data_IF_953433914136
#
_entry.id   IF_953433914136
#
_cell.length_a   1.000
_cell.length_b   1.000
_cell.length_c   1.000
_cell.angle_alpha   90.00
_cell.angle_beta   90.00
_cell.angle_gamma   90.00
#
_symmetry.space_group_name_H-M   'P 1'
#
loop_
_entity.id
_entity.type
_entity.pdbx_description
1 polymer ?
#
# COMPACT_ATOMS: atom_id res chain seq x y z
N UNK A 1 -28.21 3.29 4.79
CA UNK A 1 -27.02 4.54 4.00
C UNK A 1 -26.04 5.66 4.28
N UNK A 2 -27.49 6.48 4.49
CA UNK A 2 -26.42 7.88 4.41
C UNK A 2 -26.17 8.62 5.97
N UNK A 3 -25.86 7.54 6.69
CA UNK A 3 -25.25 7.44 8.13
C UNK A 3 -24.18 6.99 8.17
N UNK A 4 -23.62 5.59 7.74
CA UNK A 4 -22.19 5.53 7.37
C UNK A 4 -20.84 6.74 6.47
N UNK A 5 -21.60 7.10 5.61
CA UNK A 5 -21.12 7.99 5.14
C UNK A 5 -20.49 9.26 5.65
N UNK A 6 -21.51 9.56 6.80
CA UNK A 6 -21.12 10.78 7.59
C UNK A 6 -20.21 10.15 8.00
N UNK A 7 -19.91 9.27 9.33
CA UNK A 7 -18.60 9.15 10.39
C UNK A 7 -17.41 8.56 9.45
N UNK A 8 -17.78 8.72 8.34
CA UNK A 8 -15.87 8.10 7.54
C UNK A 8 -15.80 9.27 6.70
N UNK A 9 -16.34 10.21 6.41
CA UNK A 9 -16.31 11.60 6.19
C UNK A 9 -15.09 12.45 7.43
N UNK A 10 -16.21 12.12 8.31
CA UNK A 10 -15.42 13.12 9.32
C UNK A 10 -14.24 12.32 10.18
N UNK A 11 -14.23 10.85 10.07
CA UNK A 11 -12.54 10.49 10.39
C UNK A 11 -11.91 11.04 9.27
N UNK A 12 -12.02 11.17 8.29
CA UNK A 12 -11.28 11.90 6.83
C UNK A 12 -10.94 13.03 7.31
N UNK A 13 -11.74 13.63 8.05
CA UNK A 13 -11.44 15.58 8.16
C UNK A 13 -10.34 15.79 9.73
N UNK A 14 -10.35 14.61 10.28
CA UNK A 14 -9.95 15.04 11.84
C UNK A 14 -8.42 14.39 11.01
N UNK A 15 -8.35 13.28 10.57
CA UNK A 15 -6.64 13.04 10.08
C UNK A 15 -6.18 13.84 9.06
N UNK A 16 -7.33 14.59 8.18
CA UNK A 16 -6.90 15.85 7.36
C UNK A 16 -6.15 17.26 8.16
N UNK A 17 -6.89 17.42 9.02
CA UNK A 17 -6.79 18.29 10.17
C UNK A 17 -5.26 18.31 10.65
N UNK A 18 -5.25 16.91 11.07
CA UNK A 18 -3.83 16.37 12.02
C UNK A 18 -2.94 16.26 11.15
N UNK A 19 -2.93 15.88 10.00
CA UNK A 19 -1.77 15.46 9.04
C UNK A 19 -1.18 16.96 8.62
N UNK A 20 -2.09 17.84 8.32
CA UNK A 20 -1.99 19.07 7.43
C UNK A 20 -1.02 19.69 9.01
N UNK A 21 -1.55 19.67 9.92
CA UNK A 21 -0.78 19.90 11.35
C UNK A 21 0.66 19.80 11.36
N UNK A 22 1.00 18.34 11.35
CA UNK A 22 2.03 17.82 11.45
C UNK A 22 3.04 18.15 10.16
N UNK A 23 2.45 18.38 8.94
CA UNK A 23 3.01 18.92 7.79
C UNK A 23 3.82 20.48 8.40
N UNK A 24 2.90 21.14 8.70
CA UNK A 24 3.24 22.71 8.85
C UNK A 24 4.62 22.54 9.99
N UNK A 25 4.33 22.11 10.85
CA UNK A 25 5.41 21.51 12.37
C UNK A 25 6.84 21.06 11.66
N UNK A 26 6.55 20.08 10.97
CA UNK A 26 8.03 19.55 10.29
C UNK A 26 8.47 20.49 9.12
N UNK A 27 7.76 21.74 8.70
CA UNK A 27 8.56 22.77 7.61
C UNK A 27 9.28 23.88 8.42
N UNK A 28 8.48 23.75 10.05
CA UNK A 28 9.22 24.20 10.96
C UNK A 28 10.46 23.58 11.85
N UNK A 29 10.47 22.58 11.43
CA UNK A 29 11.82 21.73 12.17
C UNK A 29 11.18 21.26 13.59
N UNK A 30 9.91 21.39 13.82
CA UNK A 30 9.45 21.20 15.14
C UNK A 30 8.97 19.63 15.47
N UNK A 31 9.57 19.39 16.45
CA UNK A 31 8.93 17.59 16.99
C UNK A 31 7.70 17.10 16.98
N UNK A 32 7.65 16.34 16.16
CA UNK A 32 6.10 15.48 15.94
C UNK A 32 5.98 14.16 16.61
N UNK A 33 6.49 13.88 17.62
CA UNK A 33 5.93 13.22 18.81
C UNK A 33 4.76 13.42 19.35
N UNK A 34 4.55 11.99 19.94
CA UNK A 34 3.45 12.53 20.97
C UNK A 34 1.81 11.35 20.37
N UNK A 35 0.34 12.05 20.99
CA UNK A 35 -0.41 10.86 20.55
C UNK A 35 -1.31 11.92 20.33
N UNK A 36 -2.08 11.53 18.92
CA UNK A 36 -3.85 11.62 19.23
C UNK A 36 -4.90 10.79 19.59
N UNK A 37 -5.87 10.80 20.41
CA UNK A 37 -6.95 10.71 20.48
C UNK A 37 -8.17 11.03 20.01
N UNK A 38 -8.80 9.98 19.04
CA UNK A 38 -10.38 10.96 18.20
C UNK A 38 -11.44 9.63 18.86
N UNK A 39 -12.21 10.14 20.06
CA UNK A 39 -13.10 9.58 20.30
C UNK A 39 -14.19 9.49 19.68
N UNK A 40 -15.32 8.59 19.19
CA UNK A 40 -16.66 8.82 18.45
C UNK A 40 -17.68 7.79 19.41
N UNK A 41 -18.80 8.63 19.26
CA UNK A 41 -20.08 7.69 19.76
C UNK A 41 -21.34 8.33 19.28
N UNK A 42 -22.18 7.65 19.87
CA UNK A 42 -23.48 7.93 19.10
C UNK A 42 -24.69 7.97 20.18
N UNK A 43 -25.23 9.09 20.40
CA UNK A 43 -26.47 9.16 21.70
C UNK A 43 -28.18 8.78 20.88
N UNK A 44 -28.84 8.13 21.49
CA UNK A 44 -30.14 7.79 20.88
C UNK A 44 -30.65 9.12 22.16
N UNK A 45 -31.14 10.09 21.45
CA UNK A 45 -32.20 11.14 21.61
C UNK A 45 -33.39 10.60 20.87
N UNK A 46 -34.87 11.03 21.04
CA UNK A 46 -35.86 10.69 20.94
C UNK A 46 -36.63 10.94 19.15
N UNK A 47 -35.86 10.64 18.44
CA UNK A 47 -36.12 10.88 16.71
C UNK A 47 -34.38 10.70 15.97
N UNK A 48 -33.71 11.26 16.31
CA UNK A 48 -32.27 11.53 15.61
C UNK A 48 -31.37 10.38 16.68
N UNK A 49 -30.73 9.74 15.99
CA UNK A 49 -29.33 9.11 16.57
C UNK A 49 -28.30 10.07 16.10
N UNK A 50 -27.84 11.32 16.88
CA UNK A 50 -26.56 11.45 16.78
C UNK A 50 -24.95 10.92 16.98
N UNK A 51 -24.16 11.87 15.92
CA UNK A 51 -22.95 11.11 16.23
C UNK A 51 -22.09 12.18 16.98
N UNK A 52 -21.62 11.55 17.80
CA UNK A 52 -20.53 12.60 18.70
C UNK A 52 -19.22 12.33 18.74
N UNK A 53 -18.35 13.65 18.21
CA UNK A 53 -17.16 13.36 18.02
C UNK A 53 -16.27 14.15 19.50
N UNK A 54 -15.26 13.75 19.78
CA UNK A 54 -14.40 14.13 20.73
C UNK A 54 -12.91 13.74 20.17
N UNK A 55 -12.23 14.98 20.19
CA UNK A 55 -10.53 14.63 19.54
C UNK A 55 -9.73 15.53 20.99
N UNK A 56 -8.83 14.71 21.76
CA UNK A 56 -7.78 14.55 22.38
C UNK A 56 -6.50 14.57 21.77
N UNK A 57 -5.36 15.28 22.64
CA UNK A 57 -4.02 15.22 21.96
C UNK A 57 -3.03 15.61 23.21
N UNK A 58 -1.78 14.89 22.88
CA UNK A 58 -0.86 14.76 23.90
C UNK A 58 0.70 14.81 23.82
N UNK A 59 1.83 15.30 24.39
CA UNK A 59 3.05 15.32 24.37
C UNK A 59 3.39 16.18 23.41
N UNK A 60 4.46 16.67 23.04
CA UNK A 60 5.23 18.17 22.07
C UNK A 60 4.79 18.58 20.64
N UNK A 61 4.05 17.34 20.38
CA UNK A 61 3.10 17.90 18.85
C UNK A 61 1.94 18.54 19.69
N UNK A 62 1.70 18.66 20.57
CA UNK A 62 0.24 19.58 20.67
C UNK A 62 0.82 20.83 21.51
N UNK A 63 2.33 21.10 22.05
CA UNK A 63 2.31 22.70 22.79
C UNK A 63 2.35 23.55 21.91
N UNK A 64 2.02 23.80 20.95
CA UNK A 64 2.21 25.26 20.22
C UNK A 64 0.79 25.34 19.31
N UNK A 65 0.25 24.65 19.44
CA UNK A 65 -1.36 24.43 18.10
C UNK A 65 -1.97 24.91 19.28
N UNK A 66 -2.15 26.15 18.85
CA UNK A 66 -3.06 27.43 19.46
C UNK A 66 -4.78 27.12 19.56
N UNK A 67 -4.86 26.86 20.88
CA UNK A 67 -6.22 26.29 20.81
C UNK A 67 -7.18 26.67 20.09
N UNK A 68 -6.83 27.67 19.66
CA UNK A 68 -7.96 28.42 18.43
C UNK A 68 -8.19 27.86 17.18
N UNK A 69 -6.86 27.62 16.17
CA UNK A 69 -7.02 27.35 15.29
C UNK A 69 -7.60 25.98 15.12
N UNK A 70 -7.21 25.31 16.55
CA UNK A 70 -8.00 23.67 15.75
C UNK A 70 -9.34 23.55 16.69
N UNK A 71 -9.46 24.35 17.29
CA UNK A 71 -11.04 25.10 17.69
C UNK A 71 -12.00 25.75 16.15
N UNK A 72 -11.36 26.45 16.05
CA UNK A 72 -11.82 26.59 14.82
C UNK A 72 -12.19 26.19 13.69
N UNK A 73 -11.59 25.07 13.47
CA UNK A 73 -11.37 23.90 12.68
C UNK A 73 -12.16 22.74 13.46
N UNK A 74 -12.13 22.57 14.62
CA UNK A 74 -13.10 21.76 15.27
C UNK A 74 -14.79 22.13 15.28
N UNK A 75 -14.66 23.63 15.29
CA UNK A 75 -15.77 24.26 15.29
C UNK A 75 -16.54 24.29 14.17
N UNK A 76 -16.10 24.97 13.42
CA UNK A 76 -16.91 24.59 12.27
C UNK A 76 -17.04 23.14 11.33
N UNK A 77 -16.23 22.54 11.92
CA UNK A 77 -16.81 20.80 12.06
C UNK A 77 -17.69 20.53 12.87
N UNK A 78 -17.48 21.36 14.01
CA UNK A 78 -18.66 21.13 15.08
C UNK A 78 -20.18 21.74 14.43
N UNK A 79 -19.98 22.54 13.76
CA UNK A 79 -20.89 23.26 12.92
C UNK A 79 -22.21 22.65 11.83
N UNK A 80 -21.07 22.01 11.43
CA UNK A 80 -21.46 21.31 10.22
C UNK A 80 -21.52 19.82 10.71
N UNK A 81 -21.23 19.70 11.61
CA UNK A 81 -21.22 17.93 12.68
C UNK A 81 -22.66 17.81 13.41
N UNK A 82 -23.17 18.74 13.93
CA UNK A 82 -23.30 18.38 15.45
C UNK A 82 -24.82 19.32 15.27
N UNK A 83 -26.13 18.26 15.13
CA UNK A 83 -27.43 19.03 15.71
C UNK A 83 -28.09 18.82 16.83
N UNK A 84 -26.84 18.67 17.87
CA UNK A 84 -27.21 18.95 19.29
C UNK A 84 -26.17 18.64 20.55
N UNK A 85 -26.33 19.34 21.27
CA UNK A 85 -25.02 20.15 21.98
C UNK A 85 -25.76 18.64 22.96
N UNK A 86 -25.15 17.38 23.20
CA UNK A 86 -25.29 16.43 24.09
C UNK A 86 -24.59 16.89 24.97
N UNK A 87 -24.34 16.09 26.20
CA UNK A 87 -22.94 15.81 27.24
C UNK A 87 -22.15 14.72 26.97
N UNK A 88 -21.11 15.09 26.64
CA UNK A 88 -20.41 14.08 26.47
C UNK A 88 -19.93 13.27 27.38
N UNK A 89 -19.55 12.02 27.45
CA UNK A 89 -19.49 10.87 28.24
C UNK A 89 -18.15 11.06 28.48
N UNK A 90 -17.76 10.94 29.82
CA UNK A 90 -16.07 10.83 29.85
C UNK A 90 -14.85 9.49 29.35
N UNK A 91 -14.00 9.89 28.36
CA UNK A 91 -13.66 8.51 27.90
C UNK A 91 -13.11 7.73 29.09
N UNK A 92 -13.18 6.71 28.74
CA UNK A 92 -12.80 5.81 30.19
C UNK A 92 -11.68 6.08 30.85
N UNK A 93 -11.07 6.12 32.07
CA UNK A 93 -10.15 6.75 32.73
C UNK A 93 -9.18 5.41 31.98
N UNK A 94 -9.42 3.90 31.77
CA UNK A 94 -8.17 3.26 31.20
C UNK A 94 -8.10 3.73 29.91
N UNK A 95 -8.85 4.41 29.21
CA UNK A 95 -8.12 4.85 27.97
C UNK A 95 -7.30 6.41 27.99
N UNK A 96 -7.64 7.15 29.05
CA UNK A 96 -6.73 7.75 28.85
C UNK A 96 -5.82 7.78 29.65
N UNK A 97 -5.48 7.01 30.34
CA UNK A 97 -4.14 6.61 31.42
C UNK A 97 -3.55 5.49 30.37
N UNK A 98 -3.95 4.84 29.81
CA UNK A 98 -3.20 4.18 28.31
C UNK A 98 -2.36 5.19 27.33
N UNK A 99 -3.49 6.09 27.07
CA UNK A 99 -3.08 7.21 25.77
C UNK A 99 -2.11 8.20 26.78
N UNK A 100 -2.17 8.32 27.98
CA UNK A 100 -1.06 9.18 28.75
C UNK A 100 0.30 8.20 28.81
N UNK A 101 0.30 6.94 28.70
CA UNK A 101 1.51 5.98 28.85
C UNK A 101 2.09 5.67 27.78
N UNK A 102 1.64 6.30 26.74
CA UNK A 102 2.40 5.87 25.41
C UNK A 102 3.22 7.34 25.05
N UNK A 103 3.88 8.12 25.97
CA UNK A 103 4.56 9.26 24.84
C UNK A 103 5.77 8.50 24.17
N UNK A 104 6.03 8.56 22.78
CA UNK A 104 7.09 8.12 22.03
C UNK A 104 6.68 8.26 20.75
N UNK A 105 6.73 7.98 19.35
CA UNK A 105 6.61 8.34 18.02
C UNK A 105 5.13 8.29 17.92
N UNK A 106 4.90 9.15 16.89
CA UNK A 106 3.63 9.83 16.92
C UNK A 106 2.08 8.48 16.75
N UNK A 107 1.19 8.22 17.71
CA UNK A 107 0.44 7.15 18.12
C UNK A 107 -1.24 7.88 17.99
N UNK A 108 -1.72 7.33 17.03
CA UNK A 108 -3.12 7.80 16.85
C UNK A 108 -3.96 6.44 17.92
N UNK A 109 -4.63 6.87 18.58
CA UNK A 109 -6.16 5.91 18.76
C UNK A 109 -7.52 6.41 18.47
N UNK A 110 -8.13 5.80 17.76
CA UNK A 110 -9.41 5.89 17.29
C UNK A 110 -9.95 4.80 18.02
N UNK A 111 -10.95 5.34 19.27
CA UNK A 111 -11.84 4.90 19.80
C UNK A 111 -13.88 5.39 19.43
N UNK A 112 -14.11 4.09 19.19
CA UNK A 112 -15.81 3.84 19.12
C UNK A 112 -16.58 3.48 20.30
N UNK A 113 -16.88 4.36 20.63
CA UNK A 113 -18.64 3.91 21.94
C UNK A 113 -19.47 3.85 21.08
N UNK A 114 -20.20 2.61 20.83
CA UNK A 114 -21.66 2.79 20.54
C UNK A 114 -22.43 1.98 21.25
N UNK A 115 -23.53 3.20 21.74
CA UNK A 115 -24.49 2.33 22.66
C UNK A 115 -25.67 1.44 21.96
N UNK A 116 -26.08 0.98 20.43
CA UNK A 116 -26.81 0.65 20.75
C UNK A 116 -25.94 -0.38 18.96
N UNK A 117 -25.84 -1.79 19.44
CA UNK A 117 -25.44 -2.90 18.52
C UNK A 117 -26.73 -2.61 17.21
N UNK A 118 -27.53 -2.10 17.43
CA UNK A 118 -28.34 -2.59 15.40
C UNK A 118 -28.10 -1.48 14.88
N UNK A 119 -27.08 -0.58 14.95
CA UNK A 119 -26.33 0.18 14.08
C UNK A 119 -25.00 -0.10 13.64
N UNK A 120 -24.42 -1.19 13.89
CA UNK A 120 -22.87 -1.67 13.88
C UNK A 120 -23.27 -3.13 12.47
N UNK A 121 -22.46 -2.56 11.16
CA UNK A 121 -22.62 -3.72 10.62
C UNK A 121 -21.02 -4.42 10.76
N UNK A 122 -20.99 -5.73 10.27
CA UNK A 122 -19.28 -6.15 10.26
C UNK A 122 -18.78 -5.75 8.97
N UNK A 123 -19.76 -5.24 8.17
CA UNK A 123 -19.46 -4.90 6.56
C UNK A 123 -18.41 -2.90 6.89
N UNK A 124 -19.18 -2.04 8.07
CA UNK A 124 -18.88 -0.90 8.27
C UNK A 124 -17.36 -1.31 9.15
N UNK A 125 -17.37 -2.18 10.10
CA UNK A 125 -15.82 -2.81 10.45
C UNK A 125 -14.92 -3.04 9.76
N UNK A 126 -14.84 -3.65 8.49
CA UNK A 126 -14.45 -4.08 7.21
C UNK A 126 -13.93 -2.74 6.35
N UNK A 127 -14.79 -1.77 6.33
CA UNK A 127 -14.45 -0.36 5.56
C UNK A 127 -14.02 0.22 6.19
N UNK A 128 -13.59 0.34 7.59
CA UNK A 128 -12.58 1.29 8.14
C UNK A 128 -11.85 1.07 8.33
N UNK A 129 -11.43 -0.55 8.93
CA UNK A 129 -10.39 -1.23 9.14
C UNK A 129 -9.54 -1.08 7.75
N UNK A 130 -10.41 -1.06 6.53
CA UNK A 130 -9.59 -1.14 5.16
C UNK A 130 -9.24 0.01 5.00
N UNK A 131 -9.58 0.84 5.64
CA UNK A 131 -9.00 2.73 5.51
C UNK A 131 -7.92 2.82 6.59
N UNK A 132 -8.35 2.58 7.78
CA UNK A 132 -7.07 2.68 8.64
C UNK A 132 -5.82 2.00 7.94
N UNK A 133 -6.02 0.90 7.43
CA UNK A 133 -4.69 0.35 6.66
C UNK A 133 -4.25 1.04 5.64
N UNK A 134 -5.04 1.29 4.60
CA UNK A 134 -4.26 1.89 3.75
C UNK A 134 -3.84 3.57 3.72
N UNK A 135 -4.30 3.99 5.16
CA UNK A 135 -3.95 5.27 5.72
C UNK A 135 -2.15 4.95 6.29
N UNK A 136 -2.00 3.84 7.24
CA UNK A 136 -1.02 3.03 7.31
C UNK A 136 -0.08 2.98 6.51
N UNK A 137 -0.61 2.05 5.39
CA UNK A 137 0.38 2.13 3.84
C UNK A 137 1.65 3.30 3.83
N UNK A 138 0.36 4.30 3.51
CA UNK A 138 1.24 5.56 3.65
C UNK A 138 2.18 6.56 4.24
N UNK A 139 1.45 6.30 5.69
CA UNK A 139 1.84 6.78 7.02
C UNK A 139 2.71 5.54 7.91
N UNK A 140 3.13 4.90 7.36
CA UNK A 140 3.79 3.97 8.73
C UNK A 140 4.96 4.03 9.90
N UNK A 141 5.24 5.66 9.64
CA UNK A 141 5.35 6.51 11.15
C UNK A 141 4.65 6.39 12.32
N UNK A 142 3.24 6.34 11.48
CA UNK A 142 2.32 6.55 12.82
C UNK A 142 2.20 5.14 13.22
N UNK A 143 1.97 5.01 14.82
CA UNK A 143 1.41 3.36 15.17
C UNK A 143 -0.17 3.94 14.99
N UNK A 144 -1.26 3.45 14.50
CA UNK A 144 -3.04 3.26 14.68
C UNK A 144 -3.26 2.59 15.87
N UNK A 145 -4.14 2.60 16.45
CA UNK A 145 -4.81 1.77 17.48
C UNK A 145 -6.39 1.97 17.24
N UNK A 146 -7.07 1.00 16.53
CA UNK A 146 -8.82 1.06 16.65
C UNK A 146 -9.05 0.58 17.76
N UNK A 147 -9.96 0.64 18.37
CA UNK A 147 -10.84 0.34 19.47
C UNK A 147 -12.24 0.48 19.36
N UNK A 148 -13.15 -0.48 19.30
CA UNK A 148 -14.49 -0.78 19.07
C UNK A 148 -15.12 -1.07 20.42
N UNK A 149 -15.85 -0.40 21.30
CA UNK A 149 -16.79 -0.76 22.07
C UNK A 149 -17.89 -0.74 22.27
N UNK A 150 -18.78 -1.97 22.82
CA UNK A 150 -20.04 -2.40 22.23
C UNK A 150 -20.78 -3.13 23.27
N UNK A 151 -21.73 -2.36 24.02
CA UNK A 151 -22.63 -2.96 25.36
C UNK A 151 -21.01 -3.52 26.65
N UNK A 152 -20.90 -4.94 26.54
CA UNK A 152 -19.85 -5.18 27.50
C UNK A 152 -18.82 -5.99 26.70
N UNK A 153 -18.63 -5.46 25.28
CA UNK A 153 -17.20 -6.50 24.60
C UNK A 153 -16.56 -5.16 23.52
N UNK A 154 -15.15 -5.50 23.81
CA UNK A 154 -13.94 -4.76 23.57
C UNK A 154 -13.44 -5.39 22.09
N UNK A 155 -13.47 -4.91 21.39
CA UNK A 155 -12.57 -5.82 19.88
C UNK A 155 -11.75 -4.11 19.89
N UNK A 156 -9.99 -4.59 19.67
CA UNK A 156 -8.94 -3.91 19.47
C UNK A 156 -8.27 -3.97 18.13
N UNK A 157 -7.64 -3.11 17.72
CA UNK A 157 -6.95 -3.87 16.56
C UNK A 157 -5.54 -2.94 16.45
N UNK A 158 -4.43 -3.20 16.04
CA UNK A 158 -3.07 -2.16 16.07
C UNK A 158 -2.77 -2.54 14.86
N UNK A 159 -2.85 -1.44 13.83
CA UNK A 159 -2.29 -1.58 12.70
C UNK A 159 -0.66 -1.17 12.54
N UNK A 160 0.22 -1.92 12.97
CA UNK A 160 2.03 -1.57 13.47
C UNK A 160 2.72 -2.25 11.99
N UNK A 161 3.44 -1.47 11.30
CA UNK A 161 4.00 -1.54 10.46
C UNK A 161 5.62 -2.77 11.00
N UNK A 162 5.87 -3.83 9.70
CA UNK A 162 7.49 -4.46 10.36
C UNK A 162 8.28 -3.40 9.44
N UNK A 163 8.49 -3.04 8.17
CA UNK A 163 9.18 -2.76 7.79
C UNK A 163 8.70 -1.58 7.09
N UNK A 164 9.63 -0.31 7.04
CA UNK A 164 9.39 1.00 6.76
C UNK A 164 10.09 1.50 5.84
N UNK A 165 9.82 2.02 4.61
CA UNK A 165 10.75 2.96 3.79
C UNK A 165 10.37 4.45 3.65
N UNK A 166 11.66 5.07 3.58
CA UNK A 166 11.38 6.42 3.36
C UNK A 166 11.27 6.99 2.00
N UNK A 167 10.55 7.81 1.71
CA UNK A 167 10.80 8.08 -0.29
C UNK A 167 10.79 9.79 0.01
N UNK A 168 12.04 10.53 -0.27
CA UNK A 168 11.70 11.84 -0.68
C UNK A 168 10.70 12.42 -1.58
N UNK A 169 9.79 13.32 -1.19
CA UNK A 169 9.21 14.03 -1.72
C UNK A 169 10.23 15.24 -2.74
N UNK A 170 9.73 15.76 -3.62
CA UNK A 170 10.01 17.29 -4.11
C UNK A 170 9.16 18.11 -3.46
N UNK A 171 9.80 19.15 -2.86
CA UNK A 171 9.63 19.87 -2.12
C UNK A 171 8.42 20.18 -1.09
N UNK A 172 8.53 19.18 -0.74
CA UNK A 172 7.70 18.62 0.55
C UNK A 172 7.83 17.26 1.21
N UNK A 173 7.45 16.90 2.81
CA UNK A 173 8.25 16.22 3.73
C UNK A 173 8.23 14.64 3.17
N UNK A 174 9.48 14.10 3.45
CA UNK A 174 9.07 12.75 3.13
C UNK A 174 7.88 11.77 3.48
N UNK A 175 7.61 10.86 2.65
CA UNK A 175 6.52 9.79 2.91
C UNK A 175 7.21 8.57 3.38
N UNK A 176 6.90 8.33 4.69
CA UNK A 176 7.19 6.65 5.40
C UNK A 176 6.13 5.92 5.00
N UNK A 177 6.66 4.83 3.79
CA UNK A 177 5.79 3.68 3.38
C UNK A 177 5.84 2.55 3.86
N UNK A 178 4.93 1.65 4.07
CA UNK A 178 4.54 0.36 4.47
C UNK A 178 5.23 -0.56 3.03
N UNK A 179 6.84 -1.17 3.67
CA UNK A 179 7.35 -1.68 2.38
C UNK A 179 6.84 -3.66 2.85
N UNK A 180 6.35 -4.20 4.11
CA UNK A 180 6.50 -5.27 4.68
C UNK A 180 5.74 -6.16 3.63
N UNK A 181 6.40 -7.47 2.95
CA UNK A 181 5.74 -8.20 2.68
C UNK A 181 5.55 -9.46 3.48
N UNK A 182 4.14 -10.15 3.01
CA UNK A 182 3.71 -10.90 3.57
C UNK A 182 4.23 -12.49 2.88
N UNK A 183 4.11 -12.52 1.93
CA UNK A 183 4.75 -13.41 1.34
C UNK A 183 5.73 -14.47 1.93
N UNK A 184 5.24 -15.67 2.35
CA UNK A 184 6.45 -16.61 3.31
C UNK A 184 7.62 -16.89 1.88
N UNK A 185 8.66 -17.12 2.47
CA UNK A 185 9.78 -17.82 1.41
C UNK A 185 9.35 -19.39 1.06
N UNK A 186 9.62 -19.84 0.13
CA UNK A 186 9.58 -21.19 -0.56
C UNK A 186 10.30 -21.79 -0.29
N UNK A 187 10.12 -23.16 0.99
CA UNK A 187 11.05 -23.93 1.38
C UNK A 187 12.30 -24.19 1.11
N UNK A 188 12.49 -24.64 -0.10
CA UNK A 188 14.14 -24.62 -0.86
C UNK A 188 14.62 -23.22 -0.61
N UNK A 189 14.08 -21.69 -0.50
CA UNK A 189 15.59 -20.85 0.14
C UNK A 189 15.56 -20.85 1.32
N UNK A 190 16.91 -20.49 1.82
CA UNK A 190 17.89 -20.28 2.68
C UNK A 190 17.61 -19.69 3.58
N UNK A 191 17.35 -19.28 4.66
CA UNK A 191 17.46 -18.89 5.67
C UNK A 191 17.50 -17.57 5.65
N UNK A 192 17.17 -16.35 5.99
CA UNK A 192 18.04 -14.88 5.42
C UNK A 192 18.16 -14.18 4.23
N UNK A 193 17.95 -15.39 2.94
CA UNK A 193 18.00 -14.84 1.55
C UNK A 193 16.83 -14.76 0.83
N UNK A 194 16.00 -13.99 1.67
CA UNK A 194 14.28 -13.55 1.17
C UNK A 194 14.63 -12.36 1.88
N UNK A 195 14.02 -11.30 0.73
CA UNK A 195 13.73 -9.81 0.82
C UNK A 195 11.93 -10.36 1.89
N UNK A 196 12.06 -9.37 2.94
CA UNK A 196 10.85 -9.09 3.28
C UNK A 196 10.18 -8.36 3.02
N UNK A 197 10.96 -7.09 2.56
CA UNK A 197 9.93 -6.74 1.84
C UNK A 197 9.96 -5.89 0.32
N UNK A 198 9.15 -4.71 -0.11
CA UNK A 198 9.68 -4.16 -1.17
C UNK A 198 10.30 -2.77 -1.04
N UNK A 199 10.81 -2.52 -2.65
CA UNK A 199 11.34 -1.20 -2.62
C UNK A 199 10.83 -0.75 -3.31
N UNK A 200 10.37 0.61 -2.64
CA UNK A 200 9.13 1.86 -3.21
C UNK A 200 10.47 2.01 -4.35
N UNK A 201 9.95 2.75 -5.70
CA UNK A 201 10.52 3.45 -6.64
C UNK A 201 9.43 4.67 -6.76
N UNK A 202 10.55 5.54 -6.89
CA UNK A 202 9.58 6.94 -7.07
C UNK A 202 9.98 7.32 -8.55
N UNK A 203 8.67 7.88 -9.13
CA UNK A 203 8.37 7.73 -10.44
C UNK A 203 8.45 9.78 -10.93
N UNK A 204 8.43 10.33 -11.56
CA UNK A 204 8.14 11.50 -12.27
C UNK A 204 7.21 12.21 -11.85
N UNK A 205 7.14 13.66 -11.04
CA UNK A 205 6.22 14.65 -11.01
C UNK A 205 5.48 15.03 -11.74
N UNK A 206 4.08 14.71 -11.90
CA UNK A 206 3.21 15.08 -12.96
C UNK A 206 2.39 15.93 -12.71
N UNK A 207 2.70 17.62 -13.72
CA UNK A 207 1.77 18.15 -12.93
C UNK A 207 0.48 17.91 -13.71
N UNK A 208 -0.52 18.54 -13.14
CA UNK A 208 -2.15 18.78 -13.54
C UNK A 208 -2.26 19.97 -13.79
N UNK A 209 -3.34 19.88 -14.99
CA UNK A 209 -3.93 21.54 -15.01
C UNK A 209 -5.26 20.87 -14.59
N UNK A 210 -5.87 22.52 -13.81
CA UNK A 210 -7.20 22.22 -13.03
C UNK A 210 -8.11 22.73 -14.03
N UNK A 211 -8.98 22.19 -14.53
CA UNK A 211 -10.25 22.11 -15.31
C UNK A 211 -10.65 23.94 -14.76
N UNK A 212 -10.80 24.78 -16.35
CA UNK A 212 -11.92 26.06 -15.66
C UNK A 212 -13.07 26.30 -14.94
N UNK A 213 -13.93 25.04 -14.60
CA UNK A 213 -15.18 24.94 -14.13
C UNK A 213 -14.56 24.78 -12.54
N UNK A 214 -13.71 24.34 -12.43
CA UNK A 214 -12.86 23.94 -10.77
C UNK A 214 -12.47 25.26 -10.81
N UNK A 215 -11.67 26.04 -11.14
CA UNK A 215 -11.08 27.05 -10.87
C UNK A 215 -11.70 28.39 -10.82
N UNK A 216 -13.17 28.11 -11.45
CA UNK A 216 -14.43 29.16 -10.98
C UNK A 216 -14.86 29.14 -9.34
N UNK A 217 -15.12 27.70 -8.76
CA UNK A 217 -15.13 27.17 -7.90
C UNK A 217 -14.31 27.67 -6.69
N UNK A 218 -13.09 28.22 -7.08
CA UNK A 218 -11.97 28.65 -6.22
C UNK A 218 -10.96 27.31 -5.77
N UNK A 219 -11.15 27.18 -6.56
CA UNK A 219 -9.35 25.86 -6.80
C UNK A 219 -8.86 26.59 -7.47
N UNK A 220 -7.21 27.04 -6.86
CA UNK A 220 -6.16 27.80 -7.40
C UNK A 220 -4.97 27.01 -6.33
N UNK A 221 -4.09 27.55 -7.47
CA UNK A 221 -2.59 27.18 -7.30
C UNK A 221 -2.00 25.95 -8.38
N UNK A 222 -0.95 25.66 -7.74
CA UNK A 222 -0.33 24.13 -8.64
C UNK A 222 -0.92 23.13 -7.85
N UNK A 223 -1.43 22.30 -8.61
CA UNK A 223 -1.58 20.79 -8.74
C UNK A 223 -0.64 19.53 -9.67
N UNK A 224 -0.12 18.53 -8.95
CA UNK A 224 0.68 17.83 -9.23
C UNK A 224 0.15 16.51 -8.60
N UNK A 225 0.72 15.38 -9.63
CA UNK A 225 0.70 13.73 -8.70
C UNK A 225 2.20 13.21 -8.68
N UNK A 226 2.33 12.46 -7.53
CA UNK A 226 3.64 12.12 -7.67
C UNK A 226 3.37 10.63 -7.42
N UNK A 227 3.60 9.78 -8.48
CA UNK A 227 3.21 8.46 -8.09
C UNK A 227 4.69 7.98 -7.67
N UNK A 228 4.33 6.80 -6.98
CA UNK A 228 5.12 5.61 -6.16
C UNK A 228 4.77 4.15 -6.36
N UNK A 229 5.92 3.44 -7.03
CA UNK A 229 5.32 1.98 -7.44
C UNK A 229 6.10 0.68 -6.41
N UNK A 230 5.59 -0.02 -6.42
CA UNK A 230 6.01 -1.13 -4.99
C UNK A 230 5.86 -2.40 -6.03
N UNK A 231 7.06 -3.35 -6.21
CA UNK A 231 6.31 -4.90 -6.39
C UNK A 231 6.78 -5.41 -5.67
N UNK A 232 5.62 -6.12 -4.99
CA UNK A 232 5.98 -7.30 -3.93
C UNK A 232 5.53 -8.73 -3.98
N UNK A 233 6.22 -9.53 -3.73
CA UNK A 233 6.83 -9.83 -3.16
C UNK A 233 8.84 -9.13 -3.86
N UNK A 234 9.71 -8.57 -3.32
CA UNK A 234 10.99 -8.44 -4.17
C UNK A 234 11.80 -9.63 -4.09
N UNK A 235 11.96 -10.37 -5.56
CA UNK A 235 12.89 -11.53 -5.88
C UNK A 235 13.77 -10.93 -6.73
N UNK A 236 14.31 -9.95 -6.55
CA UNK A 236 15.79 -9.24 -7.18
C UNK A 236 16.73 -10.22 -6.80
N UNK A 237 16.61 -10.79 -6.21
CA UNK A 237 18.46 -12.36 -5.28
C UNK A 237 18.14 -13.43 -6.28
N UNK A 238 16.95 -13.80 -7.16
CA UNK A 238 16.37 -15.03 -7.58
C UNK A 238 16.29 -14.68 -9.34
N UNK A 239 17.72 -14.45 -10.30
CA UNK A 239 16.97 -13.93 -11.48
C UNK A 239 16.32 -14.83 -12.30
N UNK A 240 16.02 -16.32 -11.70
CA UNK A 240 15.78 -17.65 -12.42
C UNK A 240 14.27 -17.87 -12.29
N UNK A 241 13.33 -17.41 -10.92
CA UNK A 241 12.42 -17.87 -10.43
C UNK A 241 11.64 -17.45 -11.29
N UNK A 242 10.62 -18.16 -10.84
CA UNK A 242 9.44 -17.70 -12.15
C UNK A 242 8.62 -17.24 -11.45
N UNK A 243 8.28 -16.57 -11.46
CA UNK A 243 6.89 -15.12 -11.26
C UNK A 243 6.07 -14.52 -11.93
N UNK A 244 4.87 -14.78 -11.45
CA UNK A 244 3.14 -14.18 -12.37
C UNK A 244 3.12 -13.08 -11.61
N UNK A 245 2.45 -11.78 -12.29
CA UNK A 245 1.84 -11.15 -11.81
C UNK A 245 0.43 -11.36 -11.44
N UNK A 246 0.33 -11.16 -10.43
CA UNK A 246 -1.61 -11.36 -9.98
C UNK A 246 -2.56 -9.87 -10.39
N UNK A 247 -2.16 -8.91 -9.64
CA UNK A 247 -2.68 -7.61 -9.59
C UNK A 247 -1.93 -6.86 -9.95
N UNK A 248 -2.51 -5.12 -9.69
CA UNK A 248 -2.07 -4.13 -9.63
C UNK A 248 -3.09 -3.35 -8.57
N UNK A 249 -2.70 -2.77 -7.33
CA UNK A 249 -3.47 -1.90 -6.61
C UNK A 249 -2.93 -0.71 -6.78
N UNK A 250 -4.37 0.24 -7.48
CA UNK A 250 -4.04 1.98 -7.02
C UNK A 250 -4.88 2.73 -6.53
N UNK A 251 -3.58 3.16 -5.05
CA UNK A 251 -4.03 3.99 -4.13
C UNK A 251 -3.67 5.60 -4.64
N UNK A 252 -4.66 6.11 -3.76
CA UNK A 252 -4.69 7.72 -4.07
C UNK A 252 -4.62 8.27 -2.34
N UNK A 253 -3.89 9.41 -2.31
CA UNK A 253 -3.62 10.03 -1.66
C UNK A 253 -4.00 11.65 -1.55
N UNK A 254 -4.50 13.05 -0.46
CA UNK A 254 -4.73 13.66 -0.57
C UNK A 254 -3.31 14.47 -0.32
N UNK A 255 -3.22 15.76 -0.65
CA UNK A 255 -1.91 16.47 0.15
C UNK A 255 -1.55 16.61 1.45
N UNK A 256 -2.81 16.02 2.55
CA UNK A 256 -1.91 15.29 3.58
C UNK A 256 -1.54 13.98 3.83
N UNK A 257 -1.48 13.07 2.71
CA UNK A 257 -1.68 11.72 2.44
C UNK A 257 -2.19 10.99 3.19
N UNK A 258 -3.64 11.50 2.91
CA UNK A 258 -5.07 10.94 3.84
C UNK A 258 -5.55 9.97 2.53
N UNK A 259 -6.14 9.08 2.71
CA UNK A 259 -5.95 8.33 1.64
C UNK A 259 -7.62 8.73 1.00
N UNK A 260 -8.17 8.96 -0.35
CA UNK A 260 -9.27 9.51 -1.12
C UNK A 260 -10.33 8.53 -1.75
N UNK A 261 -11.57 8.48 -1.41
CA UNK A 261 -12.33 7.34 -1.82
C UNK A 261 -12.66 7.73 -3.20
N UNK A 262 -11.80 8.27 -4.47
CA UNK A 262 -11.95 8.63 -5.83
C UNK A 262 -10.98 8.78 -6.45
N UNK A 263 -10.77 9.44 -7.72
CA UNK A 263 -12.01 8.79 -8.78
C UNK A 263 -11.91 7.16 -9.11
N UNK A 264 -13.29 6.78 -9.48
CA UNK A 264 -14.19 5.73 -9.76
C UNK A 264 -13.95 5.58 -11.12
N UNK A 265 -15.00 6.53 -12.16
CA UNK A 265 -15.06 5.93 -13.17
C UNK A 265 -13.16 6.01 -14.05
N UNK A 266 -12.68 7.18 -13.87
CA UNK A 266 -11.17 7.49 -14.54
C UNK A 266 -10.55 6.37 -14.28
N UNK A 267 -10.33 5.39 -13.00
CA UNK A 267 -9.69 4.23 -12.26
C UNK A 267 -10.17 2.83 -13.52
N UNK A 268 -11.47 2.81 -13.48
CA UNK A 268 -11.90 2.12 -13.78
C UNK A 268 -11.85 2.02 -15.69
N UNK A 269 -11.74 2.68 -16.71
CA UNK A 269 -11.36 3.24 -17.85
C UNK A 269 -9.41 2.94 -17.77
N UNK A 270 -8.76 3.23 -16.92
CA UNK A 270 -7.62 3.25 -17.40
C UNK A 270 -7.07 1.67 -18.45
N UNK A 271 -7.08 0.82 -17.49
CA UNK A 271 -6.81 -0.71 -18.37
C UNK A 271 -7.14 -0.85 -19.65
N UNK A 272 -8.06 -0.36 -20.27
CA UNK A 272 -8.35 -0.66 -21.59
C UNK A 272 -8.05 0.86 -22.21
N UNK A 273 -6.78 1.29 -21.77
CA UNK A 273 -5.47 2.73 -22.07
C UNK A 273 -4.40 2.53 -21.73
N UNK A 274 -4.16 1.02 -21.60
CA UNK A 274 -2.95 0.61 -21.02
C UNK A 274 -2.48 -0.24 -21.76
N UNK A 275 -1.24 -0.39 -22.67
CA UNK A 275 -0.43 -1.40 -23.94
C UNK A 275 0.10 -2.41 -22.60
N UNK A 276 -1.35 -3.43 -22.62
CA UNK A 276 -1.11 -4.77 -21.77
C UNK A 276 0.27 -5.38 -21.79
N UNK A 277 0.80 -5.38 -23.86
CA UNK A 277 1.52 -6.25 -24.80
C UNK A 277 3.13 -5.87 -23.87
N UNK A 278 3.24 -4.21 -23.84
CA UNK A 278 4.71 -4.07 -23.33
C UNK A 278 4.62 -3.75 -21.87
N UNK A 279 3.70 -4.08 -21.34
CA UNK A 279 3.76 -4.41 -19.76
C UNK A 279 3.76 -5.80 -19.58
N UNK A 280 3.91 -6.59 -20.21
CA UNK A 280 3.87 -8.26 -20.18
C UNK A 280 3.08 -9.04 -20.05
N UNK A 281 2.05 -8.19 -19.85
CA UNK A 281 0.60 -8.67 -19.62
C UNK A 281 -0.23 -9.14 -20.55
N UNK A 282 -1.58 -10.37 -20.69
CA UNK A 282 -2.17 -10.30 -21.67
C UNK A 282 -3.63 -9.39 -21.61
N UNK A 283 -3.71 -9.37 -20.24
CA UNK A 283 -4.88 -8.26 -20.50
C UNK A 283 -5.38 -8.00 -18.88
N UNK A 284 -5.77 -6.43 -18.61
CA UNK A 284 -6.00 -6.26 -16.92
C UNK A 284 -7.45 -5.69 -16.76
N UNK A 285 -8.34 -6.59 -16.12
CA UNK A 285 -9.43 -6.33 -15.65
C UNK A 285 -9.65 -5.56 -14.48
N UNK A 286 -10.59 -4.39 -14.12
CA UNK A 286 -10.70 -3.79 -13.39
C UNK A 286 -12.04 -4.81 -12.52
N UNK A 287 -11.55 -4.87 -11.52
CA UNK A 287 -12.85 -6.13 -10.21
C UNK A 287 -13.68 -5.26 -9.76
N UNK A 288 -15.10 -5.60 -9.61
CA UNK A 288 -15.97 -4.82 -9.64
C UNK A 288 -16.19 -3.86 -8.91
N UNK A 289 -16.99 -2.56 -8.72
CA UNK A 289 -16.96 -1.92 -7.66
C UNK A 289 -17.57 -2.31 -6.17
N UNK A 290 -18.20 -3.12 -6.62
CA UNK A 290 -18.62 -4.04 -5.05
C UNK A 290 -17.37 -4.22 -4.26
N UNK A 291 -16.33 -4.66 -4.95
CA UNK A 291 -15.35 -5.31 -3.93
C UNK A 291 -14.58 -3.85 -3.75
N UNK A 292 -14.09 -2.85 -4.55
CA UNK A 292 -13.64 -1.69 -4.35
C UNK A 292 -13.87 -1.18 -2.76
N UNK A 293 -15.11 -1.16 -2.23
CA UNK A 293 -15.29 -0.54 -1.21
C UNK A 293 -14.57 -1.01 -0.01
N UNK A 294 -14.36 -2.49 -0.26
CA UNK A 294 -13.63 -3.23 0.83
C UNK A 294 -12.08 -2.76 0.59
N UNK A 295 -11.80 -2.47 -0.63
CA UNK A 295 -10.17 -3.22 -0.82
C UNK A 295 -9.32 -1.60 -0.65
N UNK A 296 -9.59 -0.67 0.03
CA UNK A 296 -9.35 0.70 -0.11
C UNK A 296 -8.26 0.95 -1.34
N UNK A 297 -8.73 0.78 -2.52
CA UNK A 297 -8.27 1.26 -3.54
C UNK A 297 -8.77 0.74 -5.03
N UNK A 298 -8.34 0.64 -5.74
CA UNK A 298 -8.81 0.63 -7.04
C UNK A 298 -7.31 -1.22 -7.70
N UNK A 299 -8.65 -1.97 -8.08
CA UNK A 299 -7.51 -3.42 -8.26
C UNK A 299 -7.92 -3.68 -9.37
N UNK A 300 -6.81 -3.98 -10.38
CA UNK A 300 -6.66 -4.44 -11.32
C UNK A 300 -6.39 -5.95 -11.37
N UNK A 301 -6.92 -6.82 -11.75
CA UNK A 301 -6.91 -8.42 -12.20
C UNK A 301 -5.89 -8.75 -13.11
N UNK A 302 -5.27 -9.35 -13.35
CA UNK A 302 -4.35 -9.96 -14.40
C UNK A 302 -4.79 -10.90 -15.34
N UNK A 303 -4.89 -11.04 -16.16
CA UNK A 303 -5.72 -12.27 -17.13
C UNK A 303 -4.85 -12.79 -17.37
N UNK A 304 -4.49 -14.52 -16.79
CA UNK A 304 -3.71 -15.32 -16.65
C UNK A 304 -3.81 -16.20 -18.40
N UNK A 305 -2.72 -16.55 -19.10
CA UNK A 305 -3.15 -17.93 -20.06
C UNK A 305 -3.99 -19.09 -19.50
N UNK A 306 -5.13 -19.04 -20.13
CA UNK A 306 -5.63 -20.49 -19.29
C UNK A 306 -4.41 -21.91 -21.02
N UNK A 307 -3.06 -22.15 -20.17
CA UNK A 307 -3.00 -22.98 -21.05
C UNK A 307 -3.43 -24.88 -20.16
N UNK A 308 -4.39 -25.09 -21.51
CA UNK A 308 -5.13 -26.47 -21.14
C UNK A 308 -3.90 -26.97 -21.94
N UNK A 309 -2.77 -27.31 -21.00
CA UNK A 309 -1.70 -28.55 -21.39
C UNK A 309 -1.44 -29.51 -20.23
N UNK A 310 -1.99 -30.71 -20.49
CA UNK A 310 -1.86 -31.85 -19.66
C UNK A 310 -0.68 -31.48 -18.83
N UNK A 311 0.51 -31.48 -19.80
CA UNK A 311 2.32 -31.50 -19.60
C UNK A 311 2.57 -31.18 -18.10
N UNK A 312 1.65 -30.51 -17.15
CA UNK A 312 1.93 -28.94 -16.49
C UNK A 312 1.99 -29.49 -15.32
N UNK A 313 1.42 -30.65 -14.64
CA UNK A 313 1.53 -31.11 -13.44
C UNK A 313 2.68 -31.07 -13.12
N UNK A 314 4.10 -30.65 -13.47
CA UNK A 314 5.48 -30.65 -13.02
C UNK A 314 6.12 -29.28 -13.03
N UNK A 315 5.43 -28.55 -13.22
CA UNK A 315 5.79 -27.00 -12.83
C UNK A 315 6.01 -26.28 -11.38
N UNK A 316 7.31 -26.13 -10.77
CA UNK A 316 7.26 -25.61 -9.57
C UNK A 316 6.41 -24.43 -9.67
N UNK A 317 5.47 -24.27 -8.44
CA UNK A 317 4.64 -22.99 -8.51
C UNK A 317 5.71 -21.83 -8.23
N UNK A 318 5.05 -20.97 -9.52
CA UNK A 318 5.48 -19.36 -9.94
C UNK A 318 5.14 -18.46 -8.08
N UNK A 319 6.08 -17.41 -8.16
CA UNK A 319 5.64 -16.51 -7.25
C UNK A 319 4.69 -15.61 -7.32
N UNK A 320 3.48 -15.12 -6.87
CA UNK A 320 2.64 -14.28 -7.37
C UNK A 320 3.19 -12.97 -6.70
N UNK A 321 3.53 -12.22 -7.34
CA UNK A 321 3.94 -10.59 -7.63
C UNK A 321 2.72 -9.96 -7.86
N UNK A 322 2.82 -8.76 -6.68
CA UNK A 322 1.53 -7.70 -7.38
C UNK A 322 1.99 -6.13 -7.18
N UNK A 323 1.55 -5.31 -7.93
CA UNK A 323 2.16 -4.09 -7.93
C UNK A 323 1.08 -2.77 -6.91
N UNK A 324 1.70 -2.41 -6.07
CA UNK A 324 0.81 -1.13 -5.72
C UNK A 324 1.74 -0.30 -6.09
N UNK A 325 0.26 0.67 -6.72
CA UNK A 325 0.89 2.11 -7.02
C UNK A 325 0.38 3.55 -6.23
N UNK A 326 0.82 4.06 -5.34
CA UNK A 326 0.77 5.31 -4.66
C UNK A 326 0.51 6.66 -5.63
N UNK A 327 -0.30 7.40 -5.56
CA UNK A 327 -0.52 8.48 -6.04
C UNK A 327 -0.70 9.60 -5.22
N UNK A 328 0.49 10.14 -4.81
CA UNK A 328 0.16 11.21 -4.17
C UNK A 328 0.31 12.60 -4.61
N UNK A 329 -1.23 12.89 -4.44
CA UNK A 329 -1.61 14.85 -4.37
C UNK A 329 -0.45 15.13 -3.78
N UNK A 330 0.28 16.46 -4.93
CA UNK A 330 0.45 17.79 -4.49
C UNK A 330 -0.21 18.60 -4.95
N UNK A 331 -0.61 19.81 -3.53
CA UNK A 331 -1.18 21.04 -3.61
C UNK A 331 0.05 22.31 -3.43
N UNK A 332 0.26 22.95 -3.53
CA UNK A 332 0.56 24.56 -3.30
C UNK A 332 0.14 25.55 -3.65
N UNK A 333 -0.57 26.41 -3.11
CA UNK A 333 -1.18 28.37 -3.25
C UNK A 333 -0.33 29.10 -2.40
N UNK A 334 0.19 29.85 -2.92
CA UNK A 334 0.77 30.70 -2.14
C UNK A 334 -0.21 32.14 -1.20
N UNK A 335 -1.59 31.77 -1.57
CA UNK A 335 -2.49 32.52 -0.90
C UNK A 335 -2.92 31.97 0.28
N UNK A 336 -3.06 30.41 0.07
CA UNK A 336 -3.42 30.24 1.91
C UNK A 336 -2.16 30.19 2.82
N UNK A 337 -3.12 30.53 3.84
CA UNK A 337 -2.17 30.60 4.99
C UNK A 337 -3.02 30.37 6.33
N UNK A 338 -4.15 29.79 6.06
CA UNK A 338 -4.54 29.24 7.53
C UNK A 338 -5.19 27.82 7.34
N UNK A 339 -5.36 26.77 8.25
CA UNK A 339 -5.36 25.85 8.23
C UNK A 339 -6.64 25.18 7.62
N UNK A 340 -7.60 26.17 7.78
CA UNK A 340 -8.67 26.27 7.14
C UNK A 340 -8.92 26.52 5.82
N UNK A 341 -8.33 26.88 5.49
CA UNK A 341 -8.16 27.10 4.00
C UNK A 341 -7.29 25.64 3.29
N UNK A 342 -6.83 25.75 4.16
CA UNK A 342 -6.07 24.31 3.21
C UNK A 342 -6.79 23.12 3.81
N UNK A 343 -7.73 23.24 4.52
CA UNK A 343 -8.77 21.83 4.32
C UNK A 343 -9.67 21.86 3.71
N UNK A 344 -10.42 23.38 3.30
CA UNK A 344 -11.47 23.21 2.55
C UNK A 344 -10.52 22.97 1.14
N UNK A 345 -9.29 23.48 0.53
CA UNK A 345 -8.70 23.31 -0.82
C UNK A 345 -9.03 21.51 -1.07
N UNK A 346 -8.16 21.19 0.11
CA UNK A 346 -8.18 19.73 0.18
C UNK A 346 -9.42 19.03 -0.36
N UNK A 347 -10.74 19.27 0.25
CA UNK A 347 -12.12 19.39 -0.11
C UNK A 347 -12.55 19.54 -1.49
N UNK A 348 -12.26 20.59 -1.99
CA UNK A 348 -12.35 20.84 -3.10
C UNK A 348 -11.45 20.35 -4.38
N UNK A 349 -10.13 19.41 -4.15
CA UNK A 349 -9.30 18.89 -4.75
C UNK A 349 -10.21 17.40 -4.54
N UNK A 350 -10.15 16.74 -3.84
CA UNK A 350 -11.46 15.55 -3.40
C UNK A 350 -12.51 15.41 -4.12
N UNK A 351 -13.25 16.74 -3.83
CA UNK A 351 -14.84 16.57 -4.75
C UNK A 351 -14.72 16.71 -6.66
N UNK A 352 -13.77 17.13 -7.10
CA UNK A 352 -13.02 17.52 -8.50
C UNK A 352 -12.29 16.61 -8.83
N UNK A 353 -11.61 15.66 -8.08
CA UNK A 353 -10.48 14.67 -8.55
C UNK A 353 -10.72 13.85 -10.12
N UNK A 354 -12.15 13.69 -10.27
CA UNK A 354 -12.60 12.98 -11.16
C UNK A 354 -12.24 13.70 -12.80
N UNK A 355 -12.99 15.21 -12.35
CA UNK A 355 -12.98 16.01 -13.67
C UNK A 355 -11.76 16.54 -13.66
N UNK A 356 -10.32 16.76 -12.35
CA UNK A 356 -9.21 16.98 -12.91
C UNK A 356 -8.38 15.97 -13.25
N UNK A 357 -8.89 14.56 -13.13
CA UNK A 357 -7.78 13.82 -13.62
C UNK A 357 -8.31 13.00 -15.04
N UNK A 358 -9.52 13.54 -15.63
CA UNK A 358 -10.43 13.02 -16.64
C UNK A 358 -9.90 14.18 -17.92
N UNK A 359 -9.66 15.79 -17.18
CA UNK A 359 -9.45 16.44 -17.92
C UNK A 359 -7.67 16.61 -18.38
N UNK A 360 -6.88 16.07 -17.44
CA UNK A 360 -5.42 15.01 -17.80
C UNK A 360 -4.96 13.65 -17.95
N UNK A 361 -5.85 13.21 -18.84
CA UNK A 361 -6.44 11.70 -19.01
C UNK A 361 -5.08 11.00 -19.78
N UNK A 362 -4.54 11.83 -20.87
CA UNK A 362 -3.28 11.12 -21.56
C UNK A 362 -2.28 11.96 -21.02
N UNK A 363 -2.10 12.53 -20.35
CA UNK A 363 -0.55 12.13 -19.32
C UNK A 363 -0.69 11.96 -18.39
N UNK A 364 -1.62 11.70 -17.44
CA UNK A 364 -2.02 10.53 -16.31
C UNK A 364 -1.48 9.46 -16.76
N UNK A 365 -2.48 8.56 -17.52
CA UNK A 365 -1.93 7.74 -18.53
C UNK A 365 -0.76 7.21 -18.95
N UNK A 366 -0.41 7.90 -19.41
CA UNK A 366 1.19 7.73 -20.60
C UNK A 366 2.55 7.58 -18.84
N UNK A 367 1.89 8.68 -17.64
CA UNK A 367 2.82 8.81 -16.38
C UNK A 367 2.93 6.97 -15.89
N UNK A 368 1.53 6.83 -15.87
CA UNK A 368 0.65 5.20 -15.28
C UNK A 368 1.54 4.13 -15.53
N UNK A 369 1.66 4.35 -17.15
CA UNK A 369 2.04 3.51 -18.23
C UNK A 369 3.71 2.90 -17.88
N UNK A 370 4.33 3.88 -17.91
CA UNK A 370 5.52 4.25 -17.67
C UNK A 370 6.44 3.58 -16.44
N UNK A 371 5.85 4.23 -15.48
CA UNK A 371 5.61 3.74 -14.15
C UNK A 371 5.74 2.14 -13.68
N UNK A 372 4.81 1.56 -14.23
CA UNK A 372 4.33 0.04 -14.43
C UNK A 372 5.42 -0.55 -15.35
N UNK A 373 5.67 0.11 -16.47
CA UNK A 373 6.40 -0.55 -17.13
C UNK A 373 7.86 -0.81 -16.74
N UNK A 374 8.53 0.36 -15.70
CA UNK A 374 9.68 0.54 -15.19
C UNK A 374 9.48 -0.67 -14.35
N UNK A 375 8.55 -0.88 -13.46
CA UNK A 375 8.46 -1.68 -11.88
C UNK A 375 9.03 -2.79 -12.60
N UNK A 376 7.80 -3.30 -13.12
CA UNK A 376 7.77 -4.87 -14.20
C UNK A 376 9.36 -4.99 -15.20
N UNK A 377 9.75 -4.24 -15.44
CA UNK A 377 11.15 -4.51 -15.96
C UNK A 377 12.08 -5.41 -15.75
N UNK A 378 12.27 -5.59 -14.39
CA UNK A 378 13.03 -6.71 -13.82
C UNK A 378 12.11 -7.83 -14.08
N UNK A 379 10.91 -8.16 -13.83
CA UNK A 379 9.60 -9.16 -13.93
C UNK A 379 9.92 -9.89 -15.10
N UNK A 380 9.65 -8.76 -16.41
CA UNK A 380 9.64 -9.00 -17.73
C UNK A 380 11.50 -9.75 -18.03
N UNK A 381 12.05 -8.98 -17.79
CA UNK A 381 13.65 -9.65 -18.24
C UNK A 381 13.34 -10.94 -17.89
N UNK A 382 13.64 -11.12 -16.48
CA UNK A 382 13.07 -12.83 -15.91
C UNK A 382 12.13 -13.50 -16.95
N UNK A 383 11.19 -13.12 -17.28
CA UNK A 383 10.58 -13.80 -17.78
C UNK A 383 11.01 -14.49 -19.39
N UNK A 384 11.63 -13.43 -19.94
CA UNK A 384 12.77 -13.78 -21.11
C UNK A 384 13.75 -14.68 -21.12
N UNK A 385 14.60 -14.13 -20.06
CA UNK A 385 15.51 -15.35 -19.65
C UNK A 385 15.57 -17.10 -19.25
N UNK A 386 13.97 -16.74 -18.73
CA UNK A 386 14.13 -18.09 -18.21
C UNK A 386 13.19 -18.87 -19.29
N UNK A 387 12.44 -17.98 -20.49
CA UNK A 387 12.55 -18.62 -21.78
C UNK A 387 13.65 -19.30 -22.68
N UNK A 388 14.45 -18.39 -22.67
CA UNK A 388 16.19 -19.09 -23.01
C UNK A 388 16.24 -20.14 -22.01
N UNK A 389 16.52 -20.14 -20.88
CA UNK A 389 16.67 -21.30 -20.33
C UNK A 389 16.14 -22.72 -20.79
N UNK A 390 14.73 -22.23 -20.70
CA UNK A 390 13.93 -23.45 -21.27
C UNK A 390 14.04 -23.64 -22.53
N UNK A 391 14.71 -23.24 -23.41
CA UNK A 391 15.29 -23.80 -24.66
C UNK A 391 16.29 -24.25 -24.56
N UNK A 392 17.04 -23.78 -23.92
CA UNK A 392 18.44 -24.16 -23.58
C UNK A 392 18.16 -25.64 -22.85
N UNK A 393 17.55 -25.70 -21.87
CA UNK A 393 17.12 -27.04 -21.12
C UNK A 393 16.82 -28.05 -22.39
N UNK A 394 15.39 -27.77 -22.97
CA UNK A 394 15.02 -28.83 -23.92
C UNK A 394 16.43 -29.28 -24.92
N UNK A 395 17.24 -28.83 -25.09
CA UNK A 395 18.32 -29.12 -25.98
C UNK A 395 19.65 -29.83 -25.27
N UNK A 396 19.24 -29.46 -24.10
CA UNK A 396 20.44 -30.26 -22.98
C UNK A 396 19.50 -31.72 -22.38
N UNK A 397 18.39 -31.88 -22.81
CA UNK A 397 17.40 -33.04 -22.32
C UNK A 397 17.46 -33.96 -23.37
N UNK A 398 17.65 -33.16 -24.50
CA UNK A 398 17.30 -34.29 -25.88
C UNK A 398 18.92 -34.71 -26.52
N UNK A 399 20.14 -33.81 -26.30
CA UNK A 399 21.09 -34.19 -26.20
C UNK A 399 21.59 -35.17 -25.69
N UNK A 400 21.72 -34.95 -24.04
CA UNK A 400 21.53 -36.34 -22.91
C UNK A 400 21.56 -37.48 -23.58
N UNK A 401 19.87 -37.26 -23.41
CA UNK A 401 19.08 -38.77 -23.78
C UNK A 401 19.86 -39.52 -24.69
N UNK A 402 20.02 -38.69 -26.19
CA UNK A 402 20.39 -39.76 -27.07
C UNK A 402 21.69 -39.96 -27.06
N UNK A 403 22.62 -39.34 -26.45
CA UNK A 403 23.80 -40.11 -25.85
C UNK A 403 23.84 -41.30 -25.33
N UNK A 404 23.09 -41.11 -24.03
CA UNK A 404 23.09 -42.32 -23.27
C UNK A 404 22.14 -43.46 -24.37
N UNK A 405 21.10 -42.89 -24.78
CA UNK A 405 20.20 -43.83 -25.46
C UNK A 405 20.75 -44.54 -26.82
N UNK A 406 21.76 -44.17 -27.87
CA UNK A 406 22.51 -44.03 -28.32
C UNK A 406 23.73 -45.00 -28.24
N UNK A 407 24.64 -44.93 -27.13
CA UNK A 407 25.87 -45.69 -26.89
C UNK A 407 25.69 -47.07 -26.69
N UNK A 408 26.83 -47.40 -27.65
CA UNK A 408 26.64 -49.16 -27.57
C UNK A 408 27.53 -49.51 -26.37
N UNK A 409 27.99 -48.60 -25.44
CA UNK A 409 28.68 -49.24 -24.58
C UNK A 409 27.79 -49.36 -23.38
N UNK A 410 27.54 -50.73 -22.86
CA UNK A 410 26.51 -51.09 -21.62
C UNK A 410 26.29 -50.65 -20.25
N UNK A 411 28.02 -50.57 -20.38
CA UNK A 411 28.65 -50.17 -18.64
C UNK A 411 28.14 -48.71 -18.36
N UNK A 412 28.83 -47.63 -19.85
CA UNK A 412 28.51 -45.88 -19.87
C UNK A 412 27.15 -46.19 -19.64
N UNK A 413 26.27 -46.67 -20.23
CA UNK A 413 24.75 -46.31 -19.99
C UNK A 413 24.11 -46.84 -18.99
N UNK A 414 24.59 -48.08 -18.16
CA UNK A 414 24.12 -48.33 -16.53
C UNK A 414 24.70 -47.38 -15.82
N UNK A 415 26.07 -47.15 -16.06
CA UNK A 415 26.40 -46.14 -15.13
C UNK A 415 25.89 -44.75 -15.13
N UNK A 416 25.38 -44.14 -16.32
CA UNK A 416 24.57 -42.89 -16.26
C UNK A 416 23.11 -42.78 -15.98
N UNK A 417 22.26 -43.95 -16.11
CA UNK A 417 20.92 -44.13 -15.47
C UNK A 417 21.16 -44.72 -13.46
N UNK A 418 22.08 -45.63 -13.30
CA UNK A 418 22.42 -45.35 -11.97
C UNK A 418 22.52 -44.35 -11.52
N UNK A 419 23.65 -43.35 -11.91
CA UNK A 419 24.00 -42.26 -11.21
C UNK A 419 22.75 -41.10 -11.26
N UNK A 420 21.64 -41.25 -11.74
CA UNK A 420 20.55 -40.23 -11.78
C UNK A 420 19.52 -41.13 -10.96
N UNK A 421 19.38 -42.96 -10.44
CA UNK A 421 19.08 -43.71 -10.08
C UNK A 421 17.41 -43.61 -10.70
N UNK A 422 18.00 -43.94 -12.31
CA UNK A 422 16.44 -44.16 -12.70
C UNK A 422 16.33 -45.90 -13.52
N UNK A 423 15.31 -46.25 -13.85
CA UNK A 423 15.30 -47.02 -14.79
C UNK A 423 15.84 -47.21 -15.94
N UNK A 424 15.02 -46.48 -16.81
CA UNK A 424 15.46 -46.29 -18.46
C UNK A 424 15.35 -45.09 -18.70
N UNK A 425 15.66 -44.74 -19.95
CA UNK A 425 15.94 -43.37 -20.92
C UNK A 425 14.66 -42.00 -20.58
N UNK A 426 13.30 -42.85 -20.38
CA UNK A 426 12.31 -42.19 -20.31
C UNK A 426 12.06 -40.97 -19.17
N UNK A 427 12.64 -42.16 -17.55
CA UNK A 427 12.61 -41.50 -16.38
C UNK A 427 14.24 -40.58 -16.29
N UNK A 428 15.20 -40.84 -17.08
CA UNK A 428 16.42 -40.11 -17.33
C UNK A 428 16.25 -38.42 -17.36
N UNK A 429 15.23 -38.87 -18.66
CA UNK A 429 14.96 -37.14 -19.02
C UNK A 429 13.89 -36.43 -18.16
N UNK A 430 12.99 -36.82 -17.08
CA UNK A 430 12.51 -36.16 -16.19
C UNK A 430 13.22 -36.50 -15.45
N UNK A 431 13.82 -37.05 -14.61
CA UNK A 431 14.57 -37.17 -13.79
C UNK A 431 16.26 -35.65 -14.09
N UNK A 432 16.38 -35.31 -15.31
CA UNK A 432 17.21 -34.76 -15.55
C UNK A 432 16.58 -32.94 -15.55
N UNK A 433 15.31 -33.23 -16.10
CA UNK A 433 14.51 -32.18 -16.03
C UNK A 433 14.24 -31.33 -15.23
N UNK A 434 14.15 -32.33 -13.99
CA UNK A 434 13.47 -31.62 -12.46
C UNK A 434 15.19 -31.59 -11.91
N UNK A 435 16.27 -32.01 -12.06
CA UNK A 435 17.74 -31.68 -11.24
C UNK A 435 18.04 -30.16 -12.24
N UNK A 436 18.11 -29.86 -13.12
CA UNK A 436 18.57 -28.67 -13.94
C UNK A 436 17.39 -27.67 -13.62
N UNK A 437 15.93 -27.89 -13.34
CA UNK A 437 14.92 -27.13 -12.86
C UNK A 437 15.48 -26.36 -11.47
N UNK A 438 15.75 -27.78 -10.71
CA UNK A 438 15.95 -27.46 -9.48
C UNK A 438 17.31 -26.62 -9.18
N UNK A 439 18.30 -26.91 -9.80
CA UNK A 439 19.88 -25.65 -9.61
C UNK A 439 19.56 -24.71 -10.16
N UNK A 440 18.69 -24.33 -11.39
CA UNK A 440 18.35 -23.47 -11.77
C UNK A 440 17.63 -21.93 -11.59
N UNK A 441 16.68 -22.80 -11.21
CA UNK A 441 15.89 -21.34 -10.21
C UNK A 441 15.71 -21.19 -8.81
N UNK A 442 16.83 -21.21 -7.97
CA UNK A 442 16.97 -21.20 -6.90
C UNK A 442 18.48 -20.46 -7.02
N UNK A 443 19.15 -20.14 -8.07
CA UNK A 443 19.92 -19.56 -8.13
C UNK A 443 20.09 -18.23 -7.13
N UNK A 444 21.08 -17.97 -6.30
CA UNK A 444 21.05 -17.02 -5.81
C UNK A 444 22.25 -16.31 -5.98
N UNK A 445 21.69 -14.77 -6.12
CA UNK A 445 22.81 -13.60 -6.45
C UNK A 445 22.29 -12.61 -5.16
N UNK A 446 22.96 -12.03 -4.25
CA UNK A 446 22.88 -11.00 -3.30
C UNK A 446 22.46 -9.64 -3.34
N UNK A 447 21.81 -8.68 -3.25
CA UNK A 447 21.25 -7.42 -3.47
C UNK A 447 21.59 -6.90 -1.73
N UNK A 448 22.78 -5.79 -1.76
CA UNK A 448 22.46 -5.12 -0.94
C UNK A 448 21.51 -4.35 -0.86
N UNK A 449 20.51 -4.01 -1.46
CA UNK A 449 19.00 -3.12 -0.97
C UNK A 449 18.20 -4.17 -0.36
N UNK A 450 18.11 -5.21 -0.35
CA UNK A 450 16.90 -6.18 0.03
C UNK A 450 16.83 -6.03 1.46
N UNK A 451 16.02 -5.82 2.00
CA UNK A 451 15.96 -6.17 3.59
C UNK A 451 15.87 -7.60 3.76
N UNK A 452 17.07 -8.03 4.46
CA UNK A 452 16.69 -9.30 4.92
C UNK A 452 16.81 -9.00 6.56
N UNK A 453 16.07 -11.17 6.97
CA UNK A 453 15.57 -10.85 8.29
C UNK A 453 16.78 -11.02 9.25
N UNK A 454 17.31 -10.46 9.19
CA UNK A 454 18.75 -10.37 10.23
C UNK A 454 18.47 -8.67 11.13
N UNK A 455 18.07 -7.69 10.49
CA UNK A 455 17.44 -6.61 10.57
C UNK A 455 16.47 -6.77 12.00
N UNK A 456 17.50 -6.87 13.11
CA UNK A 456 17.01 -6.66 14.70
C UNK A 456 16.43 -5.05 14.70
N UNK A 457 15.37 -5.11 15.22
CA UNK A 457 14.71 -3.58 15.63
C UNK A 457 16.09 -2.68 15.76
N UNK A 458 16.01 -2.06 15.27
CA UNK A 458 16.98 -0.92 15.78
C UNK A 458 16.01 0.16 16.60
N UNK A 459 16.25 -0.11 18.23
CA UNK A 459 15.51 0.47 19.05
C UNK A 459 15.74 2.48 17.90
N UNK A 460 14.89 2.91 18.30
CA UNK A 460 14.75 5.02 17.83
C UNK A 460 15.56 5.30 18.26
N UNK A 461 16.88 5.25 17.73
CA UNK A 461 18.39 6.17 18.32
C UNK A 461 17.81 7.32 17.29
N UNK A 462 17.96 8.41 19.07
CA UNK A 462 17.88 9.48 19.11
C UNK A 462 19.02 9.89 18.20
N UNK A 463 19.46 11.14 17.19
CA UNK A 463 19.93 11.83 16.84
C UNK A 463 21.63 11.54 16.47
N UNK A 464 22.04 11.82 15.32
CA UNK A 464 23.55 11.66 14.88
C UNK A 464 23.96 13.19 15.82
N UNK A 465 24.61 13.07 17.07
CA UNK A 465 25.47 13.79 17.47
C UNK A 465 26.76 14.82 16.30
N UNK A 466 26.84 16.17 16.42
CA UNK A 466 27.51 16.79 15.61
C UNK A 466 28.92 16.65 15.91
N UNK A 467 29.29 15.75 14.86
CA UNK A 467 31.14 16.00 14.73
C UNK A 467 31.35 17.55 14.37
N UNK A 468 31.24 18.67 15.36
CA UNK A 468 32.37 19.92 14.97
C UNK A 468 33.92 19.28 14.81
N UNK A 469 34.51 20.37 13.76
CA UNK A 469 35.93 20.10 13.58
C UNK A 469 36.79 20.27 15.02
#
# INVERSE_FOLDING_TARGET
>A
MCKYTKMFRELRQVLRAVMLSRKRRQRYGLKTVGGLLVFLWTETGTSFKSLSCTVAAAGPWCTEIKKKALQAVLTDLKESLFLCPGPCPEPDPEELCAFTDLYGSLKLLVSFQMIDARGFSPELLAHLESFLHTFSLANAGIKTHLKFKFNQQTLQQEFRVKIKSKVAKVDQPSVILDVTCKTQPPECVKKGCWCQGGHPVRGDRLPLSIPAQVMDQGLYGELSVQPVTLLSPCVLQYPNLETQLTHIQLLVYSPSNVPVTGPSTFFQIIPAHLDCEELGCHGLHCSSFKDLVYSGGTVYTVEQENWEDPEQESRLPSIQQSVRLFLFLQHSDPFTSQLSDDMATEALIEHHLEDILSNNRQAVTAALHTEIKNVLKAQNRRKKDQEKLHSAVKVILSSSVSIVSCSSNLDFRNACLNSMKVCDTHELSASLCESLKRVTSWKFIPKGKCYSAQMKEYPESNEPTRSEI
#
